data_IF_051685727851
#
_entry.id   IF_051685727851
#
_cell.length_a   1.000
_cell.length_b   1.000
_cell.length_c   1.000
_cell.angle_alpha   90.00
_cell.angle_beta   90.00
_cell.angle_gamma   90.00
#
_symmetry.space_group_name_H-M   'P 1'
#
loop_
_entity.id
_entity.type
_entity.pdbx_description
1 polymer ?
#
# COMPACT_ATOMS: atom_id res chain seq x y z
N UNK A 1 -9.24 -15.61 -52.50
CA UNK A 1 -9.60 -14.68 -51.82
C UNK A 1 -9.60 -14.84 -50.80
N UNK A 2 -9.20 -14.03 -49.81
CA UNK A 2 -9.08 -13.43 -48.24
C UNK A 2 -9.29 -12.26 -47.78
N UNK A 3 -9.64 -11.42 -46.88
CA UNK A 3 -10.18 -12.08 -45.69
C UNK A 3 -11.61 -10.68 -45.06
N UNK A 4 -12.32 -11.10 -44.54
CA UNK A 4 -12.27 -10.49 -42.80
C UNK A 4 -13.56 -9.94 -42.39
N UNK A 5 -14.01 -10.43 -40.79
CA UNK A 5 -15.11 -9.43 -40.24
C UNK A 5 -15.55 -9.82 -38.50
N UNK A 6 -14.32 -10.05 -37.83
CA UNK A 6 -14.31 -9.70 -36.27
C UNK A 6 -15.65 -9.73 -35.38
N UNK A 7 -16.32 -10.77 -35.10
CA UNK A 7 -17.36 -10.91 -33.60
C UNK A 7 -16.74 -10.28 -32.35
N UNK A 8 -16.61 -9.85 -31.43
CA UNK A 8 -15.69 -9.53 -30.72
C UNK A 8 -16.24 -10.51 -29.54
N UNK A 9 -15.18 -10.98 -28.86
CA UNK A 9 -15.76 -11.79 -27.78
C UNK A 9 -14.75 -10.88 -26.29
N UNK A 10 -16.00 -10.84 -25.33
CA UNK A 10 -15.45 -10.00 -24.28
C UNK A 10 -14.38 -10.62 -23.31
N UNK A 11 -13.56 -10.21 -22.91
CA UNK A 11 -12.18 -11.25 -22.44
C UNK A 11 -12.76 -10.27 -21.08
N UNK A 12 -12.93 -11.09 -20.44
CA UNK A 12 -13.24 -11.26 -18.37
C UNK A 12 -11.31 -10.13 -18.53
N UNK A 13 -11.56 -9.39 -17.17
CA UNK A 13 -10.10 -8.86 -17.27
C UNK A 13 -8.95 -9.93 -16.42
N UNK A 14 -7.95 -9.89 -17.12
CA UNK A 14 -7.00 -10.80 -16.54
C UNK A 14 -6.08 -9.82 -15.71
N UNK A 15 -5.49 -10.85 -14.49
CA UNK A 15 -4.85 -10.24 -13.87
C UNK A 15 -3.97 -9.99 -14.65
N UNK A 16 -2.60 -8.66 -14.54
CA UNK A 16 -1.71 -8.02 -14.63
C UNK A 16 -0.54 -8.87 -15.55
N UNK A 17 -0.07 -8.49 -16.44
CA UNK A 17 0.60 -9.45 -17.51
C UNK A 17 1.91 -9.62 -17.15
N UNK A 18 2.33 -8.91 -16.61
CA UNK A 18 4.02 -8.96 -15.91
C UNK A 18 3.87 -10.17 -14.84
N UNK A 19 3.03 -11.06 -14.35
CA UNK A 19 2.62 -12.03 -12.49
C UNK A 19 2.59 -13.01 -13.12
N UNK A 20 2.39 -13.54 -14.21
CA UNK A 20 1.99 -15.30 -14.89
C UNK A 20 2.58 -16.11 -15.51
N UNK A 21 3.70 -15.37 -16.35
CA UNK A 21 4.90 -16.27 -16.90
C UNK A 21 5.76 -16.26 -16.37
N UNK A 22 6.22 -16.93 -14.98
CA UNK A 22 7.60 -17.22 -15.12
C UNK A 22 7.67 -18.55 -13.99
N UNK A 23 8.61 -19.69 -14.99
CA UNK A 23 8.36 -20.97 -14.48
C UNK A 23 8.82 -20.95 -12.77
N UNK A 24 9.91 -20.21 -12.44
CA UNK A 24 10.81 -20.19 -11.02
C UNK A 24 9.68 -19.83 -9.77
N UNK A 25 8.18 -19.83 -9.86
CA UNK A 25 7.74 -20.18 -8.82
C UNK A 25 7.26 -21.08 -7.91
N UNK A 26 8.14 -22.28 -8.41
CA UNK A 26 8.24 -23.56 -7.34
C UNK A 26 9.18 -23.62 -6.23
N UNK A 27 10.34 -22.78 -6.29
CA UNK A 27 11.77 -22.89 -6.13
C UNK A 27 11.91 -21.61 -5.38
N UNK A 28 11.30 -20.84 -5.20
CA UNK A 28 11.27 -19.20 -4.41
C UNK A 28 11.01 -19.01 -2.71
N UNK A 29 11.98 -18.63 -1.85
CA UNK A 29 12.28 -18.49 -0.81
C UNK A 29 10.23 -17.89 -0.23
N UNK A 30 9.88 -18.04 0.57
CA UNK A 30 8.67 -17.70 1.29
C UNK A 30 8.56 -16.05 0.67
N UNK A 31 9.39 -14.91 1.30
CA UNK A 31 10.23 -13.86 0.90
C UNK A 31 9.34 -13.30 -0.23
N UNK A 32 9.63 -13.97 -1.21
CA UNK A 32 9.24 -13.58 -2.87
C UNK A 32 8.02 -14.19 -3.43
N UNK A 33 7.52 -14.84 -2.70
CA UNK A 33 5.86 -15.48 -2.75
C UNK A 33 4.75 -14.21 -2.40
N UNK A 34 5.09 -13.70 -1.55
CA UNK A 34 3.67 -12.46 -0.94
C UNK A 34 2.99 -11.74 -1.84
N UNK A 35 3.89 -11.56 -2.94
CA UNK A 35 3.15 -10.00 -4.06
C UNK A 35 2.32 -10.16 -5.07
N UNK A 36 1.47 -11.62 -5.49
CA UNK A 36 0.27 -11.77 -5.70
C UNK A 36 -0.50 -11.87 -4.70
N UNK A 37 -1.23 -10.87 -3.92
CA UNK A 37 -2.67 -10.71 -2.89
C UNK A 37 -2.72 -11.10 -1.79
N UNK A 38 -1.44 -11.02 -0.89
CA UNK A 38 -1.08 -11.20 0.43
C UNK A 38 -0.31 -10.61 1.07
N UNK A 39 0.52 -9.70 0.49
CA UNK A 39 1.48 -8.62 1.05
C UNK A 39 0.68 -7.83 1.84
N UNK A 40 -0.10 -7.28 1.51
CA UNK A 40 -1.30 -6.70 2.63
C UNK A 40 -1.79 -6.91 3.74
N UNK A 41 -1.84 -8.46 3.96
CA UNK A 41 -2.35 -9.76 4.93
C UNK A 41 -0.91 -9.89 5.72
N UNK A 42 0.29 -9.84 5.71
CA UNK A 42 0.81 -10.07 6.59
C UNK A 42 1.31 -8.68 7.83
N UNK A 43 0.63 -7.69 7.79
CA UNK A 43 0.65 -6.66 9.13
C UNK A 43 -0.25 -7.49 9.86
N UNK A 44 -1.47 -7.47 9.53
CA UNK A 44 -2.81 -8.12 10.73
C UNK A 44 -2.58 -9.35 11.01
N UNK A 45 -1.27 -9.91 10.56
CA UNK A 45 -0.95 -11.10 11.20
C UNK A 45 0.65 -10.97 12.47
N UNK A 46 1.16 -9.95 12.28
CA UNK A 46 2.55 -9.55 12.87
C UNK A 46 1.45 -8.81 13.87
N UNK A 47 0.62 -8.02 14.49
CA UNK A 47 0.00 -7.52 15.36
C UNK A 47 -1.04 -8.67 16.28
N UNK A 48 -1.39 -9.89 15.64
CA UNK A 48 -1.90 -10.99 16.30
C UNK A 48 -1.07 -11.77 16.94
N UNK A 49 0.70 -11.69 16.10
CA UNK A 49 1.19 -12.40 17.24
C UNK A 49 1.71 -11.09 18.63
N UNK A 50 1.75 -10.36 18.20
CA UNK A 50 1.97 -9.14 19.25
C UNK A 50 0.91 -9.62 20.55
N UNK A 51 -0.44 -9.66 20.24
CA UNK A 51 -1.47 -10.08 21.03
C UNK A 51 -1.74 -11.20 21.91
N UNK A 52 -0.50 -12.39 21.35
CA UNK A 52 -0.61 -13.61 21.79
C UNK A 52 1.07 -13.62 22.82
N UNK A 53 1.62 -12.43 22.84
CA UNK A 53 2.93 -12.57 23.27
C UNK A 53 2.52 -12.62 25.01
N UNK A 54 3.18 -13.16 25.60
CA UNK A 54 2.42 -13.78 27.59
C UNK A 54 1.86 -14.57 27.60
N UNK A 55 1.16 -15.37 26.28
CA UNK A 55 0.14 -16.34 26.72
C UNK A 55 1.40 -17.77 26.75
N UNK A 56 0.68 -18.66 27.62
CA UNK A 56 1.22 -20.07 27.91
C UNK A 56 1.57 -20.60 26.57
N UNK A 57 0.64 -20.32 25.55
CA UNK A 57 0.82 -21.24 23.76
C UNK A 57 1.80 -20.67 23.14
N UNK A 58 2.21 -19.30 23.56
CA UNK A 58 3.05 -18.93 22.54
C UNK A 58 4.94 -18.84 23.50
N UNK A 59 5.56 -19.74 22.94
CA UNK A 59 6.96 -19.51 23.90
C UNK A 59 7.79 -18.72 23.53
N UNK A 60 8.86 -18.68 23.96
CA UNK A 60 9.95 -17.61 23.81
C UNK A 60 10.56 -17.82 22.84
N UNK A 61 10.50 -19.45 21.94
CA UNK A 61 11.13 -19.48 20.78
C UNK A 61 10.39 -19.44 20.21
N UNK A 62 8.80 -19.36 19.61
CA UNK A 62 8.25 -18.51 19.30
C UNK A 62 8.16 -17.43 18.57
N UNK A 63 8.68 -16.47 19.61
CA UNK A 63 8.96 -15.19 19.71
C UNK A 63 10.00 -14.81 19.11
N UNK A 64 11.43 -15.46 19.06
CA UNK A 64 12.40 -15.39 18.73
C UNK A 64 12.69 -16.08 16.92
N UNK A 65 11.93 -16.84 17.28
CA UNK A 65 11.76 -17.33 15.47
C UNK A 65 10.81 -16.39 14.68
N UNK A 66 9.96 -15.34 15.34
CA UNK A 66 9.12 -14.87 14.47
C UNK A 66 10.00 -13.24 14.69
N UNK A 67 11.10 -13.14 15.65
CA UNK A 67 11.83 -11.91 15.34
C UNK A 67 12.91 -12.01 14.18
N UNK A 68 13.12 -13.21 13.93
CA UNK A 68 14.66 -13.68 13.50
C UNK A 68 13.76 -13.56 11.72
N UNK A 69 12.75 -14.13 11.64
CA UNK A 69 12.15 -13.71 10.37
C UNK A 69 12.02 -12.85 9.94
N UNK A 70 11.46 -11.62 10.91
CA UNK A 70 10.79 -10.59 10.85
C UNK A 70 12.22 -9.57 10.55
N UNK A 71 13.25 -9.72 11.35
CA UNK A 71 14.09 -8.84 11.14
C UNK A 71 14.95 -9.14 9.44
N UNK A 72 14.73 -10.50 9.48
CA UNK A 72 15.47 -10.78 7.69
C UNK A 72 14.39 -10.15 7.05
N UNK A 73 13.07 -10.45 6.99
CA UNK A 73 12.26 -10.09 5.81
C UNK A 73 12.42 -8.37 5.77
N UNK A 74 12.07 -7.61 6.98
CA UNK A 74 12.13 -6.16 7.58
C UNK A 74 13.76 -5.92 6.46
N UNK A 75 14.74 -6.60 6.83
CA UNK A 75 16.19 -6.07 6.14
C UNK A 75 16.04 -6.22 4.62
N UNK A 76 15.86 -7.26 4.12
CA UNK A 76 15.61 -7.94 2.98
C UNK A 76 14.47 -6.63 1.92
N UNK A 77 13.03 -6.30 2.73
CA UNK A 77 12.78 -4.96 2.09
C UNK A 77 13.31 -3.72 1.86
N UNK A 78 14.03 -3.28 2.52
CA UNK A 78 14.87 -2.05 2.92
C UNK A 78 15.83 -2.20 1.68
N UNK A 79 16.55 -3.20 2.00
CA UNK A 79 17.78 -3.53 0.78
C UNK A 79 17.74 -3.66 -0.52
N UNK A 80 16.71 -5.08 -0.76
CA UNK A 80 16.95 -5.64 -1.99
C UNK A 80 16.66 -4.68 -3.25
N UNK A 81 16.54 -5.41 -4.11
CA UNK A 81 16.68 -4.10 -5.38
C UNK A 81 14.60 -4.23 -5.70
N UNK A 82 14.21 -5.31 -5.01
CA UNK A 82 12.58 -5.45 -5.23
C UNK A 82 12.02 -4.23 -4.21
N UNK A 83 12.76 -4.47 -3.13
CA UNK A 83 12.49 -3.41 -2.08
C UNK A 83 12.60 -1.66 -2.55
N UNK A 84 13.54 -1.21 -3.37
CA UNK A 84 13.74 -0.27 -3.86
C UNK A 84 12.76 0.46 -5.03
N UNK A 85 12.69 -1.01 -5.69
CA UNK A 85 12.03 -0.66 -6.91
C UNK A 85 10.71 0.00 -6.16
N UNK A 86 9.29 -0.49 -5.49
CA UNK A 86 8.37 -0.47 -4.71
C UNK A 86 8.37 1.01 -3.86
N UNK A 87 9.59 0.68 -3.32
CA UNK A 87 9.71 2.08 -2.04
C UNK A 87 9.83 3.35 -3.37
N UNK A 88 10.19 3.29 -4.36
CA UNK A 88 10.71 4.41 -5.27
C UNK A 88 9.28 4.72 -6.08
N UNK A 89 7.94 3.54 -6.28
CA UNK A 89 7.01 4.15 -6.59
C UNK A 89 6.00 4.91 -6.27
N UNK A 90 5.07 6.23 -7.16
CA UNK A 90 5.20 7.65 -7.12
C UNK A 90 3.49 7.22 -6.30
N UNK A 91 2.77 5.92 -6.77
CA UNK A 91 1.35 5.92 -6.98
C UNK A 91 0.95 5.01 -5.22
N UNK A 92 0.02 4.56 -4.94
CA UNK A 92 -0.12 3.32 -3.88
C UNK A 92 0.84 2.77 -3.10
N UNK A 93 1.44 1.78 -4.63
CA UNK A 93 2.57 0.70 -4.14
C UNK A 93 3.45 1.35 -3.55
N UNK A 94 3.76 2.77 -3.34
CA UNK A 94 5.00 3.31 -2.42
C UNK A 94 4.58 3.90 -1.29
N UNK A 95 3.19 4.00 -1.54
CA UNK A 95 2.58 4.57 0.22
C UNK A 95 2.51 2.84 1.16
N UNK A 96 2.07 1.42 0.46
CA UNK A 96 1.80 0.13 0.89
C UNK A 96 3.49 -0.20 1.44
N UNK A 97 4.31 -0.22 0.69
CA UNK A 97 5.55 -0.20 0.84
C UNK A 97 5.88 0.98 2.19
N UNK A 98 5.81 1.47 2.51
CA UNK A 98 5.92 2.47 3.78
C UNK A 98 5.35 1.73 5.02
N UNK A 99 4.20 1.46 5.30
CA UNK A 99 2.74 0.85 5.55
C UNK A 99 3.62 -0.32 6.49
N UNK A 100 4.07 -1.48 5.16
CA UNK A 100 4.94 -2.35 5.70
C UNK A 100 6.01 -2.37 6.38
N UNK A 101 7.13 -1.47 5.71
CA UNK A 101 8.34 -1.43 6.61
C UNK A 101 8.48 -0.89 7.65
N UNK A 102 7.29 0.56 8.63
CA UNK A 102 7.14 0.86 9.01
C UNK A 102 6.66 0.12 10.80
N UNK A 103 5.72 -0.93 9.83
CA UNK A 103 4.74 -1.53 11.00
C UNK A 103 5.68 -3.16 11.15
N UNK A 104 6.79 -3.45 10.25
CA UNK A 104 7.34 -4.29 10.75
C UNK A 104 8.64 -3.71 11.84
N UNK A 105 8.65 -2.49 11.40
CA UNK A 105 9.85 -1.98 12.44
C UNK A 105 9.80 -1.43 13.79
N UNK A 106 8.38 -1.54 13.84
CA UNK A 106 7.49 -1.19 15.06
C UNK A 106 7.26 -2.52 15.98
N UNK A 107 6.95 -3.29 15.13
CA UNK A 107 6.47 -4.99 16.02
C UNK A 107 8.70 -5.25 16.55
N UNK A 108 9.18 -5.37 15.80
CA UNK A 108 10.53 -5.34 16.21
C UNK A 108 11.07 -4.61 16.75
N UNK A 109 10.85 -3.57 17.68
CA UNK A 109 11.09 -2.67 18.48
C UNK A 109 12.56 -1.79 17.81
N UNK A 110 12.06 -1.76 16.16
CA UNK A 110 13.12 -0.89 15.65
C UNK A 110 12.72 0.84 15.09
N UNK A 111 12.05 1.68 16.10
CA UNK A 111 11.60 2.41 16.50
C UNK A 111 11.96 3.69 15.63
N UNK A 112 13.36 3.52 15.34
CA UNK A 112 13.88 4.79 15.12
C UNK A 112 13.98 4.58 13.29
N UNK A 113 14.03 3.35 12.98
CA UNK A 113 13.35 3.01 11.37
C UNK A 113 12.18 3.27 10.87
N UNK A 114 11.24 3.04 11.84
CA UNK A 114 9.71 3.30 11.68
C UNK A 114 9.50 4.91 11.93
N UNK A 115 10.07 5.42 12.46
CA UNK A 115 10.07 7.21 12.76
C UNK A 115 10.49 8.01 11.30
N UNK A 116 11.68 7.11 10.65
CA UNK A 116 12.37 7.50 9.70
C UNK A 116 11.27 7.56 8.33
N UNK A 117 10.95 6.14 8.13
CA UNK A 117 9.94 5.96 7.36
C UNK A 117 8.95 7.07 7.16
N UNK A 118 8.04 6.99 8.51
CA UNK A 118 6.71 7.76 8.73
C UNK A 118 6.69 9.45 8.16
N UNK A 119 8.31 9.93 8.83
CA UNK A 119 8.56 11.24 9.19
C UNK A 119 8.90 11.42 7.43
N UNK A 120 9.31 10.55 6.20
CA UNK A 120 9.76 10.64 5.09
C UNK A 120 8.42 10.90 4.41
N UNK A 121 7.24 9.57 4.97
CA UNK A 121 6.04 9.79 4.41
C UNK A 121 5.36 10.96 3.92
N UNK A 122 5.59 12.22 5.20
CA UNK A 122 5.03 13.39 4.61
C UNK A 122 5.20 13.97 3.46
N UNK A 123 6.47 13.78 3.09
CA UNK A 123 6.96 15.13 1.88
C UNK A 123 7.04 13.73 0.74
N UNK A 124 7.51 12.51 0.79
CA UNK A 124 7.69 11.58 -0.33
C UNK A 124 6.30 10.48 -0.40
N UNK A 125 5.21 10.71 -0.04
CA UNK A 125 3.93 10.00 0.07
C UNK A 125 2.76 11.64 0.08
N UNK A 126 2.42 12.03 0.94
CA UNK A 126 1.49 13.29 0.70
C UNK A 126 1.48 13.96 0.02
N UNK A 127 3.10 14.74 0.39
CA UNK A 127 3.24 16.10 -0.30
C UNK A 127 3.52 15.90 -2.31
N UNK A 128 3.70 14.45 -2.48
CA UNK A 128 3.36 14.07 -3.87
C UNK A 128 2.23 13.37 -4.62
N UNK A 129 1.81 12.55 -3.75
CA UNK A 129 0.49 11.58 -4.32
C UNK A 129 -1.40 12.47 -4.08
N UNK A 130 -1.02 13.69 -3.46
CA UNK A 130 -1.94 14.08 -2.93
C UNK A 130 -2.51 15.71 -3.31
N UNK A 131 -3.25 16.15 -4.19
CA UNK A 131 -3.14 17.12 -5.14
C UNK A 131 -4.11 18.35 -3.14
N UNK A 132 -3.87 20.22 -3.81
CA UNK A 132 -4.68 20.76 -2.58
C UNK A 132 -6.03 20.46 -2.48
N UNK A 133 -6.74 20.17 -3.48
CA UNK A 133 -8.36 19.21 -3.58
C UNK A 133 -8.33 18.17 -3.06
N UNK A 134 -7.26 17.44 -2.59
CA UNK A 134 -7.43 16.06 -2.20
C UNK A 134 -7.22 15.11 -3.48
N UNK A 135 -7.38 15.82 -4.69
CA UNK A 135 -7.36 14.60 -5.43
C UNK A 135 -5.89 13.58 -5.68
N UNK A 136 -6.07 12.40 -5.95
CA UNK A 136 -4.82 11.43 -6.09
C UNK A 136 -4.77 10.82 -7.74
N UNK A 137 -3.78 12.03 -8.64
CA UNK A 137 -4.42 11.66 -10.20
C UNK A 137 -3.65 10.67 -10.44
N UNK A 138 -2.35 9.68 -9.86
CA UNK A 138 -1.82 8.75 -10.25
C UNK A 138 -3.43 7.35 -10.35
N UNK A 139 -4.02 7.35 -9.60
CA UNK A 139 -5.16 7.11 -9.26
C UNK A 139 -6.38 6.80 -9.76
N UNK A 140 -6.80 8.13 -10.07
CA UNK A 140 -7.96 8.59 -10.69
C UNK A 140 -7.61 8.49 -12.11
N UNK A 141 -6.63 8.29 -12.79
CA UNK A 141 -6.09 7.60 -13.91
C UNK A 141 -6.40 5.80 -14.26
N UNK A 142 -6.83 5.30 -13.27
CA UNK A 142 -7.04 3.74 -13.22
C UNK A 142 -8.09 3.54 -13.58
N UNK A 143 -8.38 2.29 -14.00
CA UNK A 143 -9.98 1.76 -14.87
C UNK A 143 -10.46 1.84 -13.51
N UNK A 144 -10.16 1.60 -12.23
CA UNK A 144 -11.08 1.36 -10.91
C UNK A 144 -10.51 2.26 -9.47
N UNK A 145 -10.80 3.80 -10.51
CA UNK A 145 -9.98 5.02 -9.82
C UNK A 145 -11.00 5.10 -8.53
N UNK A 146 -12.07 5.13 -8.39
CA UNK A 146 -12.85 5.39 -6.86
C UNK A 146 -12.22 4.02 -6.17
N UNK A 147 -12.03 2.82 -6.29
CA UNK A 147 -11.57 1.74 -5.22
C UNK A 147 -9.71 2.21 -5.27
N UNK A 148 -9.07 2.67 -6.28
CA UNK A 148 -7.32 2.74 -6.29
C UNK A 148 -7.61 4.15 -4.79
N UNK A 149 -8.09 5.17 -5.11
CA UNK A 149 -8.01 6.20 -4.18
C UNK A 149 -8.58 5.88 -2.71
N UNK A 150 -9.15 5.37 -2.70
CA UNK A 150 -9.62 5.05 -1.62
C UNK A 150 -8.84 3.79 -0.71
N UNK A 151 -8.07 2.56 -1.18
CA UNK A 151 -6.79 2.09 -1.22
C UNK A 151 -5.45 2.77 -1.13
N UNK A 152 -5.32 3.77 -1.70
CA UNK A 152 -4.30 4.97 -1.01
C UNK A 152 -4.89 5.49 0.22
N UNK A 153 -5.66 6.27 0.28
CA UNK A 153 -6.21 6.84 1.53
C UNK A 153 -5.97 6.41 2.52
N UNK A 154 -6.35 4.88 2.19
CA UNK A 154 -6.51 3.78 3.47
C UNK A 154 -5.05 3.53 3.95
N UNK A 155 -3.92 3.56 2.88
CA UNK A 155 -2.55 3.24 3.32
C UNK A 155 -1.96 4.50 3.60
N UNK A 156 -2.25 6.09 3.80
CA UNK A 156 -2.21 7.35 4.05
C UNK A 156 -2.69 7.47 5.73
N UNK A 157 -3.50 6.80 5.66
CA UNK A 157 -4.27 6.53 7.04
C UNK A 157 -3.51 5.86 8.09
N UNK A 158 -3.05 4.22 7.74
CA UNK A 158 -2.45 3.35 8.21
C UNK A 158 -1.07 3.90 8.46
N UNK A 159 -0.29 4.96 7.48
CA UNK A 159 0.54 5.43 8.25
C UNK A 159 1.37 6.52 9.16
N UNK A 160 -0.97 7.08 9.15
CA UNK A 160 -0.69 8.25 10.51
C UNK A 160 -0.91 7.58 11.52
N UNK A 161 -1.43 6.73 11.51
CA UNK A 161 -1.65 5.67 12.65
C UNK A 161 -0.44 4.99 13.25
N UNK A 162 0.21 4.24 12.71
CA UNK A 162 1.65 3.91 13.04
C UNK A 162 2.57 5.28 13.39
N UNK A 163 2.65 6.21 12.98
CA UNK A 163 3.30 7.18 13.08
C UNK A 163 2.96 8.10 14.62
N UNK A 164 1.46 6.93 15.21
CA UNK A 164 1.50 7.85 16.33
C UNK A 164 2.42 6.87 17.43
N UNK A 165 2.69 5.32 17.04
CA UNK A 165 3.24 4.86 17.89
C UNK A 165 5.09 5.09 17.61
N UNK A 166 5.04 5.94 16.45
CA UNK A 166 6.89 6.73 16.29
C UNK A 166 6.88 7.68 16.92
N UNK A 167 5.99 8.44 17.32
CA UNK A 167 6.19 9.46 17.97
C UNK A 167 5.99 10.85 16.87
N UNK A 168 5.55 10.73 15.58
CA UNK A 168 5.82 11.34 14.44
C UNK A 168 3.78 11.51 13.81
N UNK A 169 3.37 13.08 14.38
CA UNK A 169 2.01 13.44 14.02
C UNK A 169 1.91 13.59 12.61
N UNK A 170 1.61 12.24 11.44
CA UNK A 170 1.26 12.67 10.10
C UNK A 170 -0.04 13.12 10.10
N UNK A 171 -1.10 12.88 10.68
CA UNK A 171 -2.64 13.12 10.40
C UNK A 171 -2.51 14.53 10.23
N UNK A 172 -2.00 15.33 11.04
CA UNK A 172 -2.01 17.09 10.90
C UNK A 172 -1.29 17.52 10.29
N UNK A 173 -0.01 16.64 9.58
CA UNK A 173 1.16 17.39 8.42
C UNK A 173 0.04 17.94 7.26
N UNK A 174 0.20 19.19 6.66
CA UNK A 174 -0.23 20.29 5.79
C UNK A 174 0.63 20.51 5.21
N UNK A 175 1.17 20.94 3.79
CA UNK A 175 2.23 21.63 3.06
C UNK A 175 1.17 22.74 2.81
N UNK A 176 1.89 23.84 2.32
CA UNK A 176 1.85 25.45 2.69
C UNK A 176 0.74 25.48 1.08
N UNK A 177 0.62 24.51 0.48
CA UNK A 177 -0.68 24.08 -1.02
C UNK A 177 -2.07 23.36 -0.01
N UNK A 178 -1.71 22.30 0.79
CA UNK A 178 -2.79 22.13 1.57
C UNK A 178 -3.02 21.10 1.37
N UNK A 179 -2.13 20.53 0.68
CA UNK A 179 -1.99 18.92 0.45
C UNK A 179 -1.73 18.21 2.10
N UNK A 180 -3.06 16.74 1.95
CA UNK A 180 -3.06 16.06 3.37
C UNK A 180 -3.92 15.05 3.03
N UNK A 181 -3.62 14.07 4.60
CA UNK A 181 -4.63 12.90 4.81
C UNK A 181 -6.09 13.05 4.57
N UNK A 182 -5.96 14.40 5.52
CA UNK A 182 -7.48 15.11 5.42
C UNK A 182 -8.08 15.47 3.96
N UNK A 183 -7.60 16.14 3.43
CA UNK A 183 -7.71 16.99 1.94
C UNK A 183 -8.18 15.29 1.06
N UNK A 184 -7.13 14.49 0.82
CA UNK A 184 -7.92 13.00 0.30
C UNK A 184 -9.02 12.21 0.84
N UNK A 185 -9.16 12.44 1.94
CA UNK A 185 -10.29 11.80 2.60
C UNK A 185 -11.88 12.68 2.26
N UNK A 186 -11.44 14.37 2.00
CA UNK A 186 -12.44 14.75 1.68
C UNK A 186 -12.90 15.32 0.25
N UNK A 187 -12.32 14.87 -0.40
CA UNK A 187 -11.97 14.51 -1.59
C UNK A 187 -12.92 12.99 -2.19
N UNK A 188 -13.16 12.16 -0.80
CA UNK A 188 -13.94 10.53 -1.52
C UNK A 188 -15.34 10.52 -0.73
N UNK A 189 -15.55 11.68 0.22
CA UNK A 189 -16.33 11.65 0.72
C UNK A 189 -17.98 11.54 0.24
N UNK A 190 -17.89 12.46 -0.88
CA UNK A 190 -19.05 13.13 -1.51
C UNK A 190 -19.47 12.03 -2.83
N UNK A 191 -18.27 10.56 -3.21
CA UNK A 191 -18.70 9.82 -3.75
C UNK A 191 -19.11 8.12 -2.69
N UNK A 192 -19.08 8.26 -1.64
CA UNK A 192 -19.62 7.15 -0.83
C UNK A 192 -21.49 7.15 -0.58
N UNK A 193 -21.54 5.64 -1.30
CA UNK A 193 -23.01 5.58 -1.29
C UNK A 193 -23.47 5.44 -2.59
N UNK A 194 -22.59 6.31 -3.83
CA UNK A 194 -23.17 6.18 -4.97
C UNK A 194 -22.27 4.96 -5.82
N UNK A 195 -23.18 4.15 -6.43
CA UNK A 195 -22.61 3.29 -7.52
C UNK A 195 -21.72 3.44 -8.72
N UNK A 196 -20.52 3.06 -8.11
CA UNK A 196 -19.29 3.30 -9.20
C UNK A 196 -19.42 2.78 -10.51
N UNK A 197 -20.40 1.59 -10.75
CA UNK A 197 -20.74 1.34 -12.20
C UNK A 197 -21.33 1.90 -13.33
N UNK A 198 -22.07 2.95 -12.58
CA UNK A 198 -22.65 3.72 -13.40
C UNK A 198 -21.96 5.26 -13.84
N UNK A 199 -20.67 5.57 -13.33
CA UNK A 199 -20.17 6.87 -13.53
C UNK A 199 -19.13 6.79 -13.08
N UNK A 200 -18.18 6.38 -14.31
CA UNK A 200 -16.94 6.18 -14.08
C UNK A 200 -16.21 7.52 -13.80
N UNK A 201 -15.48 7.43 -12.83
CA UNK A 201 -14.82 9.15 -11.87
C UNK A 201 -13.82 9.58 -13.28
N UNK A 202 -13.81 9.42 -14.40
CA UNK A 202 -13.02 9.48 -15.24
C UNK A 202 -14.18 10.55 -16.79
N UNK A 203 -15.22 10.33 -16.13
CA UNK A 203 -16.32 11.20 -16.98
C UNK A 203 -17.76 11.85 -16.09
N UNK A 204 -17.17 11.91 -14.45
CA UNK A 204 -17.57 13.27 -13.68
C UNK A 204 -16.64 14.46 -13.64
N UNK A 205 -15.72 14.44 -14.30
CA UNK A 205 -14.74 15.36 -14.73
C UNK A 205 -14.65 15.49 -16.12
N UNK A 206 -15.95 16.25 -16.65
CA UNK A 206 -15.86 16.57 -17.76
C UNK A 206 -14.62 18.18 -17.84
N UNK A 207 -14.32 17.58 -19.08
CA UNK A 207 -13.77 19.16 -19.59
C UNK A 207 -13.67 20.51 -18.94
N UNK A 208 -13.17 21.09 -18.64
CA UNK A 208 -13.03 22.43 -19.20
C UNK A 208 -12.04 22.75 -20.03
#
# INVERSE_FOLDING_TARGET
MIPCGHGSSATRPRPWPWLISSPKRKNMPLTQRSWSGLGFSIQPRADAVVLLAGSPSWSVDDQNTLDAWGNTYLDWLLTSKNGADECAAKNNHGTWYDVQAAHWALVLGRKDVAKKIITLAATKRVAVQVEPDGRQPLELVRTASFSYSCFNALALSELAALGEHAGFDLWHFKTSEGRSIRAALDFLVPYLGKNPLREPLTRVFGSS
#
